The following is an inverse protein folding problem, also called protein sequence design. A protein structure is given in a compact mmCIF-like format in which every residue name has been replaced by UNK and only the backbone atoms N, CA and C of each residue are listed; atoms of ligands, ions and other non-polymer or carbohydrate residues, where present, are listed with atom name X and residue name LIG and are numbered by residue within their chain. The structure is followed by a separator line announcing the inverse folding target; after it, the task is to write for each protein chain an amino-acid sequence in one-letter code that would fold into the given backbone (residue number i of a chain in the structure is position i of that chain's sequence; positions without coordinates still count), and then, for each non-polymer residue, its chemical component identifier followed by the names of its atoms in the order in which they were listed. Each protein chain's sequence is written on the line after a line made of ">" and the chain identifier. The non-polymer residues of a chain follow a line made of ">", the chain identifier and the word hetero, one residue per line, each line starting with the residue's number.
data_IF_532889852559
#
_entry.id   IF_532889852559
#
_cell.length_a   1.000
_cell.length_b   1.000
_cell.length_c   1.000
_cell.angle_alpha   90.00
_cell.angle_beta   90.00
_cell.angle_gamma   90.00
#
_symmetry.space_group_name_H-M   'P 1'
#
loop_
_entity.id
_entity.type
_entity.pdbx_description
1 polymer ?
#
# COMPACT_ATOMS: atom_id res chain seq x y z
N UNK A 1 16.89 -23.28 -87.29
CA UNK A 1 17.14 -22.56 -86.03
C UNK A 1 16.18 -21.52 -85.56
N UNK A 2 15.76 -22.45 -84.23
CA UNK A 2 14.67 -21.90 -83.44
C UNK A 2 14.82 -21.27 -82.27
N UNK A 3 14.46 -20.03 -82.25
CA UNK A 3 15.13 -18.90 -80.90
C UNK A 3 14.06 -18.87 -79.71
N UNK A 4 14.49 -19.36 -78.88
CA UNK A 4 13.48 -19.49 -77.70
C UNK A 4 13.48 -18.39 -76.96
N UNK A 5 12.53 -17.64 -76.87
CA UNK A 5 11.98 -16.43 -75.84
C UNK A 5 11.68 -17.01 -74.40
N UNK A 6 12.48 -16.66 -73.60
CA UNK A 6 12.55 -16.83 -72.17
C UNK A 6 11.48 -16.04 -71.70
N UNK A 7 10.66 -15.78 -70.97
CA UNK A 7 9.58 -14.85 -70.14
C UNK A 7 10.52 -15.00 -68.64
N UNK A 8 10.90 -13.79 -68.35
CA UNK A 8 11.16 -13.88 -66.88
C UNK A 8 9.98 -12.92 -66.35
N UNK A 9 9.30 -14.02 -65.12
CA UNK A 9 7.79 -13.50 -64.83
C UNK A 9 9.01 -13.26 -63.75
N UNK A 10 8.85 -11.82 -63.52
CA UNK A 10 9.21 -10.66 -61.66
C UNK A 10 8.06 -10.66 -61.15
N UNK A 11 7.98 -11.60 -59.59
CA UNK A 11 7.00 -11.92 -59.13
C UNK A 11 7.31 -11.08 -57.72
N UNK A 12 6.90 -9.72 -57.62
CA UNK A 12 6.76 -8.54 -57.28
C UNK A 12 6.10 -8.89 -55.64
N UNK A 13 7.01 -9.07 -54.45
CA UNK A 13 6.61 -9.37 -52.93
C UNK A 13 5.96 -7.94 -52.50
N UNK A 14 4.87 -7.73 -52.39
CA UNK A 14 4.43 -6.79 -51.25
C UNK A 14 5.02 -7.37 -49.98
N UNK A 15 5.85 -6.84 -49.15
CA UNK A 15 6.12 -7.10 -47.49
C UNK A 15 5.01 -5.77 -47.32
N UNK A 16 3.83 -6.12 -47.12
CA UNK A 16 3.10 -5.17 -46.09
C UNK A 16 4.29 -5.19 -44.61
N UNK A 17 4.60 -3.64 -44.34
CA UNK A 17 5.28 -3.06 -43.10
C UNK A 17 3.73 -2.75 -42.44
N UNK A 18 3.27 -3.16 -41.67
CA UNK A 18 2.33 -3.35 -40.45
C UNK A 18 3.37 -2.29 -39.17
N UNK A 19 3.01 -0.86 -39.18
CA UNK A 19 3.19 0.13 -38.23
C UNK A 19 2.20 -0.48 -37.24
N UNK A 20 2.87 -0.92 -36.30
CA UNK A 20 2.07 -0.70 -34.93
C UNK A 20 2.38 0.29 -34.29
N UNK A 21 1.21 1.45 -34.32
CA UNK A 21 1.56 2.70 -33.93
C UNK A 21 1.54 1.89 -31.95
N UNK A 22 2.68 1.99 -31.57
CA UNK A 22 2.18 1.95 -30.20
C UNK A 22 1.88 3.46 -29.84
N UNK A 23 0.50 3.32 -29.26
CA UNK A 23 -0.17 4.77 -28.92
C UNK A 23 0.93 5.16 -27.73
N UNK A 24 1.55 5.91 -27.57
CA UNK A 24 2.05 6.52 -26.62
C UNK A 24 0.82 6.53 -24.78
N UNK A 25 0.96 5.42 -24.09
CA UNK A 25 0.10 5.43 -23.17
C UNK A 25 0.14 6.40 -22.22
N UNK A 26 -0.93 7.34 -22.63
CA UNK A 26 -0.89 8.64 -21.69
C UNK A 26 -1.10 8.07 -20.02
N UNK A 27 -0.02 8.54 -19.11
CA UNK A 27 -0.39 8.00 -17.51
C UNK A 27 -1.15 9.47 -16.96
N UNK A 28 -2.02 8.91 -16.33
CA UNK A 28 -2.82 10.02 -15.47
C UNK A 28 -2.63 10.04 -14.25
N UNK A 29 -3.23 10.43 -13.47
CA UNK A 29 -3.41 9.57 -12.16
C UNK A 29 -5.10 9.39 -11.52
N UNK A 30 -5.34 8.77 -10.51
CA UNK A 30 -6.25 8.43 -9.97
C UNK A 30 -6.67 9.02 -8.83
N UNK A 31 -7.29 9.57 -8.45
CA UNK A 31 -7.57 10.71 -7.09
C UNK A 31 -9.35 10.54 -6.59
N UNK A 32 -9.26 10.59 -5.19
CA UNK A 32 -10.51 11.08 -4.85
C UNK A 32 -10.63 10.71 -3.55
N UNK A 33 -11.87 10.28 -2.58
CA UNK A 33 -12.23 10.00 -1.18
C UNK A 33 -12.62 8.88 -0.69
N UNK A 34 -11.66 8.14 0.11
CA UNK A 34 -12.63 7.40 0.68
C UNK A 34 -13.55 7.71 1.60
N UNK A 35 -14.60 7.39 1.58
CA UNK A 35 -15.87 7.89 2.56
C UNK A 35 -16.82 6.80 3.17
N UNK A 36 -16.85 7.30 4.78
CA UNK A 36 -17.53 6.30 5.92
C UNK A 36 -18.89 6.10 5.31
N UNK A 37 -19.44 4.80 5.66
CA UNK A 37 -21.03 4.59 5.81
C UNK A 37 -21.02 4.23 6.85
N UNK A 38 -22.04 5.01 7.54
CA UNK A 38 -22.47 5.43 8.95
C UNK A 38 -22.26 5.98 9.81
N UNK A 39 -22.44 6.30 10.79
CA UNK A 39 -21.97 7.10 12.13
C UNK A 39 -20.56 7.02 12.61
N UNK A 40 -19.41 7.77 12.22
CA UNK A 40 -18.52 7.68 12.95
C UNK A 40 -18.23 7.77 14.33
N UNK A 41 -17.38 6.76 15.12
CA UNK A 41 -17.27 6.16 16.45
C UNK A 41 -16.86 7.15 17.03
N UNK A 42 -16.98 7.87 18.09
CA UNK A 42 -16.05 8.84 18.82
C UNK A 42 -14.99 8.26 18.97
N UNK A 43 -13.57 9.10 19.33
CA UNK A 43 -12.56 8.27 19.84
C UNK A 43 -12.36 7.91 20.87
N UNK A 44 -11.11 6.34 20.83
CA UNK A 44 -11.04 5.81 22.47
C UNK A 44 -10.40 6.41 22.65
N UNK A 45 -9.90 6.60 24.22
CA UNK A 45 -8.79 6.61 24.86
C UNK A 45 -8.52 5.88 25.64
N UNK A 46 -7.25 4.81 24.65
CA UNK A 46 -6.62 3.74 25.51
C UNK A 46 -6.08 3.70 26.80
N UNK A 47 -5.90 2.58 27.09
CA UNK A 47 -5.31 2.48 28.70
C UNK A 47 -3.70 1.93 28.83
N UNK A 48 -2.92 3.52 29.43
CA UNK A 48 -1.88 2.80 29.00
C UNK A 48 -1.52 1.82 30.67
N UNK A 49 -1.16 0.69 30.86
CA UNK A 49 -1.13 0.06 32.17
C UNK A 49 0.47 -0.40 32.42
N UNK A 50 1.28 0.28 30.87
CA UNK A 50 2.75 -0.51 31.60
C UNK A 50 3.23 0.74 30.75
N UNK A 51 4.87 0.91 31.59
CA UNK A 51 5.75 1.93 31.24
C UNK A 51 4.95 3.18 31.44
N UNK A 52 4.57 3.72 32.27
CA UNK A 52 3.68 5.01 32.22
C UNK A 52 4.68 6.09 32.05
N UNK A 53 5.59 5.71 32.89
CA UNK A 53 6.33 7.30 32.63
C UNK A 53 6.60 7.71 31.54
N UNK A 54 6.99 7.00 30.87
CA UNK A 54 7.51 6.89 29.18
C UNK A 54 6.19 7.13 28.01
N UNK A 55 5.65 6.03 28.20
CA UNK A 55 4.19 5.90 27.68
C UNK A 55 2.87 6.89 28.10
N UNK A 56 2.56 7.43 29.17
CA UNK A 56 1.44 7.62 29.81
C UNK A 56 1.69 8.90 29.52
N UNK A 57 2.82 9.69 28.77
CA UNK A 57 3.40 11.03 28.40
C UNK A 57 2.06 11.69 27.44
N UNK A 58 1.82 10.71 26.67
CA UNK A 58 1.12 11.08 25.76
C UNK A 58 -0.84 10.75 25.78
N UNK A 59 -2.08 11.20 25.74
CA UNK A 59 -3.18 10.66 25.30
C UNK A 59 -2.83 9.76 24.10
N UNK A 60 -3.03 8.41 24.51
CA UNK A 60 -3.42 7.05 23.30
C UNK A 60 -4.52 7.24 22.86
N UNK A 61 -5.10 7.26 21.46
CA UNK A 61 -6.53 6.90 21.15
C UNK A 61 -6.48 5.68 20.45
N UNK A 62 -7.19 5.04 20.39
CA UNK A 62 -7.19 4.15 19.37
C UNK A 62 -7.74 4.73 17.78
N UNK A 63 -6.51 4.53 17.41
CA UNK A 63 -6.71 5.29 16.03
C UNK A 63 -7.05 4.08 14.60
N UNK A 64 -7.76 2.51 14.87
CA UNK A 64 -8.06 1.45 14.16
C UNK A 64 -9.19 2.29 13.24
N UNK A 65 -10.03 3.12 13.60
CA UNK A 65 -10.79 3.63 12.11
C UNK A 65 -10.93 5.42 12.80
N UNK A 66 -10.36 5.55 11.89
CA UNK A 66 -10.61 7.23 11.86
C UNK A 66 -11.16 8.08 10.86
N UNK A 67 -12.33 8.51 11.30
CA UNK A 67 -13.06 9.63 10.20
C UNK A 67 -13.31 10.55 11.02
N UNK A 68 -12.69 11.37 9.79
CA UNK A 68 -13.05 13.15 9.62
C UNK A 68 -13.66 13.47 8.63
N UNK A 69 -14.65 14.20 8.85
CA UNK A 69 -15.06 15.36 7.87
C UNK A 69 -15.85 14.06 6.90
N UNK A 70 -16.58 13.30 7.08
CA UNK A 70 -16.98 11.83 6.35
C UNK A 70 -15.57 10.86 5.45
N UNK A 71 -14.75 11.31 5.88
CA UNK A 71 -13.92 10.88 5.03
C UNK A 71 -12.90 9.24 5.79
N UNK A 72 -12.48 8.45 5.69
CA UNK A 72 -11.95 7.60 6.29
C UNK A 72 -10.42 7.22 6.02
N UNK A 73 -9.69 7.43 6.82
CA UNK A 73 -7.74 7.43 6.96
C UNK A 73 -7.23 6.02 7.05
N UNK A 74 -6.55 6.07 6.55
CA UNK A 74 -5.45 4.75 6.54
C UNK A 74 -6.06 3.65 5.97
N UNK A 75 -7.21 3.67 4.92
CA UNK A 75 -7.55 2.91 3.61
C UNK A 75 -6.56 3.13 2.75
N UNK A 76 -5.90 1.59 2.28
CA UNK A 76 -5.40 1.44 1.26
C UNK A 76 -5.76 1.05 -0.25
N UNK A 77 -5.41 1.97 -0.99
CA UNK A 77 -6.45 1.95 -2.37
C UNK A 77 -5.28 1.23 -3.19
N UNK A 78 -5.73 0.31 -4.35
CA UNK A 78 -4.53 -0.51 -4.75
C UNK A 78 -5.04 -1.09 -6.52
N UNK A 79 -4.33 -0.20 -7.45
CA UNK A 79 -5.21 -0.81 -8.59
C UNK A 79 -4.68 -1.55 -9.04
N UNK A 80 -5.35 -2.71 -9.65
CA UNK A 80 -4.82 -4.37 -10.21
C UNK A 80 -4.58 -4.22 -11.02
N UNK A 81 -3.73 -4.87 -11.86
CA UNK A 81 -3.37 -5.19 -13.36
C UNK A 81 -2.94 -3.76 -13.69
N UNK A 82 -2.40 -2.62 -13.49
CA UNK A 82 -1.90 -2.10 -14.24
C UNK A 82 -0.53 -2.27 -14.17
N UNK A 83 0.04 -2.54 -15.51
CA UNK A 83 1.65 -2.78 -15.80
C UNK A 83 2.74 -1.16 -15.87
N UNK A 84 3.54 -1.28 -15.72
CA UNK A 84 4.89 -0.72 -15.64
C UNK A 84 4.83 0.26 -14.64
N UNK A 85 4.79 1.77 -14.17
CA UNK A 85 5.18 2.80 -13.05
C UNK A 85 6.49 2.33 -12.60
N UNK A 86 6.99 2.62 -11.36
CA UNK A 86 8.25 3.31 -10.89
C UNK A 86 7.73 3.17 -9.12
N UNK A 87 7.84 2.38 -8.82
CA UNK A 87 8.10 2.37 -6.86
C UNK A 87 8.38 3.06 -6.57
N UNK A 88 7.60 4.15 -5.19
CA UNK A 88 8.75 5.48 -4.99
C UNK A 88 10.17 5.09 -3.85
N UNK A 89 10.89 5.80 -3.86
CA UNK A 89 11.84 5.74 -2.71
C UNK A 89 11.43 5.16 -1.44
N UNK A 90 10.14 5.63 -0.66
CA UNK A 90 9.56 5.64 0.29
C UNK A 90 9.02 4.09 0.29
N UNK A 91 8.56 3.63 -0.94
CA UNK A 91 8.54 2.02 -0.95
C UNK A 91 9.30 0.79 -0.72
N UNK A 92 10.32 1.56 -1.74
CA UNK A 92 11.73 0.72 -1.42
C UNK A 92 12.36 0.58 -0.03
N UNK A 93 12.34 1.68 0.69
CA UNK A 93 13.06 2.12 1.63
C UNK A 93 11.89 2.48 3.06
N UNK A 94 10.91 0.99 2.69
CA UNK A 94 9.89 1.63 4.33
C UNK A 94 10.35 1.54 5.74
N UNK A 95 10.05 2.60 6.29
CA UNK A 95 10.41 3.14 8.05
C UNK A 95 8.99 2.73 8.58
N UNK A 96 9.07 2.41 9.66
CA UNK A 96 7.82 2.66 10.79
C UNK A 96 8.72 2.51 11.96
N UNK A 97 8.24 3.78 12.55
CA UNK A 97 8.77 4.02 14.24
C UNK A 97 8.18 3.81 15.37
N UNK A 98 8.90 3.32 16.07
CA UNK A 98 8.18 2.54 17.98
C UNK A 98 8.20 4.50 18.41
N UNK A 99 7.42 5.34 18.44
CA UNK A 99 7.43 6.67 19.26
C UNK A 99 6.36 7.22 19.80
N UNK A 100 6.29 7.50 21.04
CA UNK A 100 5.17 7.51 21.83
C UNK A 100 4.52 6.66 22.05
N UNK A 101 5.11 5.20 21.95
CA UNK A 101 4.26 3.92 22.44
C UNK A 101 3.32 3.23 21.55
N UNK A 102 3.32 4.02 20.12
CA UNK A 102 2.67 3.57 18.59
C UNK A 102 3.23 3.42 17.69
N UNK A 103 2.64 2.31 16.44
CA UNK A 103 3.81 2.06 15.55
C UNK A 103 3.26 3.26 14.89
N UNK A 104 4.29 4.43 14.45
CA UNK A 104 4.09 5.65 12.94
C UNK A 104 4.67 5.25 11.82
N UNK A 105 4.03 5.71 10.87
CA UNK A 105 2.62 5.66 10.49
C UNK A 105 1.69 4.12 11.25
N UNK A 106 1.24 4.48 11.15
CA UNK A 106 -0.19 2.92 11.18
C UNK A 106 -0.29 2.19 10.50
N UNK A 107 -0.54 2.43 9.45
CA UNK A 107 -0.41 2.20 8.13
C UNK A 107 0.45 2.47 6.97
N UNK A 108 1.44 1.39 6.97
CA UNK A 108 2.54 1.44 6.02
C UNK A 108 2.42 0.66 4.58
N UNK A 109 2.63 1.21 3.25
CA UNK A 109 2.77 0.27 1.96
C UNK A 109 4.39 0.33 1.69
N UNK A 110 4.46 -1.17 1.11
CA UNK A 110 6.56 -1.52 0.73
C UNK A 110 6.49 -2.52 -0.34
N UNK A 111 7.21 -2.00 -1.31
CA UNK A 111 7.35 -2.91 -2.40
C UNK A 111 7.65 -4.21 -1.79
N UNK A 112 7.00 -5.38 -2.32
CA UNK A 112 7.46 -6.93 -1.88
C UNK A 112 8.69 -7.29 -2.64
N UNK A 113 9.10 -8.13 -1.29
CA UNK A 113 10.85 -8.73 -1.18
C UNK A 113 11.35 -7.37 -0.99
N UNK A 114 11.32 -6.52 -0.20
CA UNK A 114 12.41 -5.59 0.48
C UNK A 114 12.47 -5.31 1.66
N UNK A 115 13.05 -4.86 2.52
CA UNK A 115 13.44 -5.26 4.18
C UNK A 115 12.93 -4.00 4.58
N UNK A 116 12.05 -3.85 5.80
CA UNK A 116 11.37 -3.16 6.68
C UNK A 116 12.46 -2.59 7.91
N UNK A 117 12.77 -1.66 8.00
CA UNK A 117 13.62 -0.60 8.92
C UNK A 117 11.75 -0.39 10.24
N UNK A 118 12.42 -1.29 11.43
CA UNK A 118 11.75 -0.51 12.41
C UNK A 118 12.74 0.45 13.49
N UNK A 119 12.48 1.64 13.25
CA UNK A 119 12.90 2.78 14.37
C UNK A 119 12.75 1.93 15.81
N UNK A 120 13.31 2.60 17.34
CA UNK A 120 12.88 2.33 18.08
C UNK A 120 13.27 4.04 18.93
N UNK A 121 12.17 5.21 19.04
CA UNK A 121 12.66 6.40 19.16
C UNK A 121 12.56 6.59 20.70
N UNK A 122 11.75 5.57 21.34
CA UNK A 122 11.12 5.78 22.63
C UNK A 122 12.56 5.12 23.68
N UNK A 123 12.91 5.45 24.78
CA UNK A 123 13.78 4.92 25.57
C UNK A 123 13.43 3.69 26.62
N UNK A 124 12.48 3.00 25.92
CA UNK A 124 12.22 1.80 26.32
C UNK A 124 11.59 0.74 25.95
N UNK A 125 11.83 -1.12 26.05
CA UNK A 125 11.96 -2.09 25.30
C UNK A 125 10.86 -1.70 24.61
N UNK A 126 10.39 -2.02 23.35
CA UNK A 126 9.37 -3.07 22.25
C UNK A 126 9.67 -3.98 21.52
N UNK A 127 9.11 -4.78 21.46
CA UNK A 127 9.03 -5.69 20.18
C UNK A 127 8.38 -5.60 19.10
N UNK A 128 8.66 -6.04 17.80
CA UNK A 128 8.39 -5.98 16.64
C UNK A 128 7.57 -7.40 16.00
N UNK A 129 6.02 -7.61 16.67
CA UNK A 129 5.53 -9.23 16.61
C UNK A 129 5.02 -9.02 15.47
N UNK A 130 5.16 -9.91 13.99
CA UNK A 130 4.17 -9.54 13.04
C UNK A 130 3.79 -10.50 12.57
N UNK A 131 2.42 -10.56 12.42
CA UNK A 131 1.35 -11.75 11.63
C UNK A 131 1.02 -11.77 10.20
N UNK A 132 0.38 -12.59 9.59
CA UNK A 132 -0.19 -12.35 8.52
C UNK A 132 -1.78 -12.05 7.63
N UNK A 133 -1.95 -11.00 8.07
CA UNK A 133 -3.09 -10.61 7.98
C UNK A 133 -4.11 -10.27 9.57
N UNK A 134 -5.38 -10.94 9.56
CA UNK A 134 -5.79 -10.78 10.87
C UNK A 134 -5.24 -12.20 11.32
N UNK A 135 -4.85 -13.01 11.20
CA UNK A 135 -4.05 -14.51 11.75
C UNK A 135 -3.24 -14.10 12.79
N UNK A 136 -3.50 -14.78 13.68
CA UNK A 136 -2.66 -14.82 15.47
C UNK A 136 -1.21 -16.02 14.80
N UNK A 137 -1.18 -16.43 13.71
CA UNK A 137 0.12 -16.97 13.32
C UNK A 137 1.49 -16.42 13.58
N UNK A 138 2.41 -16.19 14.05
CA UNK A 138 3.66 -15.40 14.14
C UNK A 138 4.77 -15.44 12.48
N UNK A 139 4.73 -14.22 11.96
CA UNK A 139 5.60 -14.53 10.86
C UNK A 139 7.03 -13.96 11.82
N UNK A 140 7.34 -13.26 12.43
CA UNK A 140 8.58 -12.63 13.25
C UNK A 140 8.49 -12.40 14.66
N UNK A 141 9.09 -12.40 15.37
CA UNK A 141 8.76 -11.67 16.90
C UNK A 141 10.24 -11.45 17.34
N UNK A 142 10.69 -10.41 17.71
CA UNK A 142 11.98 -9.64 17.25
C UNK A 142 11.96 -8.67 18.61
N UNK A 143 12.54 -8.33 19.54
CA UNK A 143 12.75 -7.57 20.83
C UNK A 143 14.10 -6.54 19.83
N UNK A 144 13.33 -5.57 20.62
CA UNK A 144 13.97 -3.75 19.77
C UNK A 144 14.13 -3.45 21.55
N UNK A 145 15.10 -3.80 22.58
CA UNK A 145 15.91 -2.92 23.38
C UNK A 145 15.53 -1.59 22.89
N UNK A 146 16.15 -0.56 24.13
CA UNK A 146 16.38 1.10 24.35
C UNK A 146 17.80 1.09 23.53
N UNK A 147 18.45 0.55 23.79
CA UNK A 147 19.86 0.55 22.50
C UNK A 147 19.86 0.53 21.37
N UNK A 148 18.83 -0.61 20.90
CA UNK A 148 18.85 -0.75 19.42
C UNK A 148 17.74 0.28 18.60
N UNK A 149 18.44 1.25 18.35
CA UNK A 149 17.58 2.14 17.95
C UNK A 149 16.92 1.84 16.01
N UNK A 150 17.88 1.00 15.88
CA UNK A 150 17.54 0.53 14.66
C UNK A 150 16.83 -1.00 14.42
N UNK A 151 16.05 -1.56 13.84
CA UNK A 151 16.02 -3.00 13.66
C UNK A 151 15.81 -3.40 12.09
N UNK A 152 16.20 -3.93 11.39
CA UNK A 152 16.19 -4.28 9.76
C UNK A 152 15.60 -5.68 9.74
N UNK A 153 14.45 -5.75 9.58
CA UNK A 153 13.49 -6.96 9.23
C UNK A 153 14.13 -7.96 7.64
N UNK A 154 13.99 -8.95 8.11
CA UNK A 154 14.63 -9.25 6.66
C UNK A 154 13.82 -9.43 5.49
N UNK A 155 14.07 -9.20 4.36
CA UNK A 155 13.15 -9.34 3.16
C UNK A 155 11.92 -10.81 2.87
N UNK A 156 12.48 -11.98 3.53
CA UNK A 156 11.80 -13.00 3.84
C UNK A 156 10.94 -12.86 4.01
N UNK A 157 10.51 -12.21 4.95
CA UNK A 157 9.41 -12.11 5.57
C UNK A 157 7.99 -11.07 4.86
N UNK A 158 8.30 -10.38 3.97
CA UNK A 158 7.83 -9.63 2.60
C UNK A 158 7.55 -10.23 1.56
N UNK A 159 8.27 -11.11 1.18
CA UNK A 159 8.62 -11.60 -0.03
C UNK A 159 7.32 -11.31 -0.81
N UNK A 160 6.31 -12.12 -0.04
CA UNK A 160 4.79 -12.17 -1.21
C UNK A 160 4.34 -11.06 -0.59
N UNK A 161 3.23 -10.51 -1.78
CA UNK A 161 2.37 -9.63 -1.57
C UNK A 161 1.55 -9.66 -0.14
N UNK A 162 0.85 -9.15 0.21
CA UNK A 162 -0.06 -9.22 1.65
C UNK A 162 -0.38 -8.28 2.46
N UNK A 163 -0.69 -8.59 3.37
CA UNK A 163 -1.41 -7.43 4.79
C UNK A 163 -0.50 -8.11 5.63
N UNK A 164 0.71 -7.67 6.39
CA UNK A 164 0.83 -7.97 7.72
C UNK A 164 0.86 -7.05 8.93
N UNK A 165 0.03 -7.55 9.91
CA UNK A 165 -0.28 -6.82 11.09
C UNK A 165 1.22 -6.70 12.02
N UNK A 166 1.41 -5.75 12.64
CA UNK A 166 2.48 -5.97 13.39
C UNK A 166 2.27 -5.18 14.81
N UNK A 167 2.42 -5.86 15.75
CA UNK A 167 1.79 -5.90 17.20
C UNK A 167 3.06 -5.51 17.95
N UNK A 168 3.26 -5.34 19.63
CA UNK A 168 4.10 -5.29 20.37
C UNK A 168 3.56 -6.22 21.43
N UNK A 169 4.22 -7.25 22.12
CA UNK A 169 3.70 -8.01 23.38
C UNK A 169 4.17 -7.30 24.92
N UNK A 170 5.21 -6.46 24.85
CA UNK A 170 5.00 -5.72 25.68
C UNK A 170 3.85 -4.59 26.08
N UNK A 171 3.76 -4.00 24.82
CA UNK A 171 2.52 -2.85 25.18
C UNK A 171 1.16 -3.03 24.01
N UNK A 172 -0.16 -3.84 24.73
CA UNK A 172 -0.85 -4.59 23.91
C UNK A 172 -1.76 -3.80 23.50
N UNK A 173 -1.76 -2.06 23.70
CA UNK A 173 -2.34 -1.51 22.93
C UNK A 173 -1.70 -1.30 20.96
N UNK A 174 -0.17 -1.18 21.26
CA UNK A 174 0.26 -1.02 20.07
C UNK A 174 0.06 -1.82 18.87
N UNK A 175 -0.70 -1.13 17.91
CA UNK A 175 -0.59 -1.94 16.41
C UNK A 175 -0.58 -1.28 15.38
N UNK A 176 0.23 -1.62 14.43
CA UNK A 176 0.54 -1.46 12.93
C UNK A 176 -0.06 -2.05 12.07
N UNK A 177 -0.01 -1.61 10.82
CA UNK A 177 -0.30 -2.57 9.58
C UNK A 177 0.98 -2.21 8.35
N UNK A 178 1.39 -3.22 7.85
CA UNK A 178 2.39 -3.46 6.29
C UNK A 178 1.53 -4.07 5.48
N UNK A 179 1.91 -3.50 4.26
CA UNK A 179 1.11 -3.81 3.27
C UNK A 179 2.12 -3.97 2.39
N UNK A 180 2.27 -5.23 1.87
CA UNK A 180 3.43 -5.62 1.27
C UNK A 180 2.59 -5.53 -0.01
N UNK A 181 3.47 -4.96 -1.60
CA UNK A 181 2.65 -5.15 -2.80
C UNK A 181 3.78 -5.07 -4.14
N UNK A 182 3.74 -5.66 -5.20
CA UNK A 182 3.87 -5.76 -6.08
C UNK A 182 3.73 -4.61 -7.48
N UNK A 183 2.70 -4.00 -7.24
CA UNK A 183 2.10 -3.22 -7.83
C UNK A 183 2.83 -1.20 -7.25
N UNK A 184 3.19 -0.82 -8.07
CA UNK A 184 3.50 0.56 -7.26
C UNK A 184 2.51 1.55 -7.12
N UNK A 185 0.83 1.35 -8.08
CA UNK A 185 -0.18 2.58 -7.76
C UNK A 185 -0.98 1.78 -6.68
N UNK A 186 -0.03 2.41 -5.83
CA UNK A 186 -1.07 2.25 -4.75
C UNK A 186 -0.89 3.25 -3.24
N UNK A 187 -1.76 3.97 -2.80
CA UNK A 187 -2.27 5.17 -2.08
C UNK A 187 -2.43 4.95 -0.80
N UNK A 188 -2.16 5.88 0.35
CA UNK A 188 -2.86 5.42 1.61
C UNK A 188 -3.76 6.93 1.74
N UNK A 189 -5.29 6.32 2.20
CA UNK A 189 -6.04 7.95 2.07
C UNK A 189 -5.36 8.65 3.44
N UNK A 190 -5.54 9.85 3.60
CA UNK A 190 -5.21 10.68 4.51
C UNK A 190 -6.47 11.13 5.31
N UNK A 191 -6.01 12.20 5.67
CA UNK A 191 -7.21 13.24 6.75
C UNK A 191 -8.34 13.49 5.68
N UNK A 192 -9.68 13.16 6.51
CA UNK A 192 -10.77 13.55 5.02
C UNK A 192 -10.91 12.30 4.09
N UNK A 193 -10.11 11.18 4.43
CA UNK A 193 -10.20 10.28 3.44
C UNK A 193 -9.14 10.45 2.40
N UNK A 194 -8.77 11.79 1.68
CA UNK A 194 -8.15 11.93 0.14
C UNK A 194 -7.02 11.32 -0.02
N UNK A 195 -6.95 10.99 -1.40
CA UNK A 195 -5.74 9.88 -1.79
C UNK A 195 -5.40 10.33 -3.45
N UNK A 196 -4.43 9.93 -3.75
CA UNK A 196 -4.09 10.31 -5.00
C UNK A 196 -3.26 8.96 -5.43
N UNK A 197 -3.22 8.26 -6.53
CA UNK A 197 -2.17 7.38 -6.98
C UNK A 197 -1.73 8.17 -8.67
N UNK A 198 -0.49 8.77 -8.89
CA UNK A 198 -0.33 9.05 -9.92
C UNK A 198 0.45 8.10 -10.84
N UNK A 199 0.54 8.60 -12.53
CA UNK A 199 1.22 8.03 -13.20
C UNK A 199 0.61 6.40 -13.74
N UNK A 200 -0.70 6.33 -13.16
CA UNK A 200 -1.54 5.26 -13.60
C UNK A 200 -1.71 5.37 -15.79
N UNK A 201 -1.37 3.99 -15.99
CA UNK A 201 -1.87 4.12 -17.59
C UNK A 201 -3.30 4.55 -18.27
N UNK A 202 -3.61 4.67 -18.88
CA UNK A 202 -4.87 4.41 -19.71
C UNK A 202 -5.52 2.53 -19.77
N UNK A 203 -6.51 2.76 -19.30
CA UNK A 203 -7.15 1.40 -19.34
C UNK A 203 -8.33 1.58 -18.49
N UNK A 204 -9.09 -0.15 -18.41
CA UNK A 204 -9.78 -0.40 -17.81
C UNK A 204 -9.19 -1.60 -16.10
N UNK A 205 -8.95 -0.45 -14.64
CA UNK A 205 -8.68 -1.62 -14.10
C UNK A 205 -10.18 -2.35 -12.81
N UNK A 206 -9.55 -3.19 -11.57
CA UNK A 206 -10.08 -3.25 -10.61
C UNK A 206 -8.81 -2.46 -9.55
N UNK A 207 -9.78 -1.86 -8.58
CA UNK A 207 -9.65 -1.09 -7.81
C UNK A 207 -9.66 -1.85 -6.59
N UNK A 208 -8.71 -1.94 -5.65
CA UNK A 208 -8.71 -2.91 -4.39
C UNK A 208 -8.91 -1.47 -3.09
N UNK A 209 -9.65 -1.33 -1.94
CA UNK A 209 -9.73 -0.13 -0.90
C UNK A 209 -9.60 -1.39 -0.12
N UNK A 210 -8.43 -1.15 0.94
CA UNK A 210 -8.56 -2.05 1.90
C UNK A 210 -8.42 -1.35 3.34
N UNK A 211 -8.96 -1.62 4.57
CA UNK A 211 -9.04 -1.03 6.13
C UNK A 211 -8.89 -2.14 6.74
N UNK A 212 -8.70 -1.82 7.44
CA UNK A 212 -8.19 -3.21 9.00
C UNK A 212 -9.39 -2.99 9.85
N UNK A 213 -10.44 -2.18 10.17
CA UNK A 213 -11.81 -2.39 10.30
C UNK A 213 -13.11 -2.96 9.47
N UNK A 214 -12.61 -2.17 8.38
CA UNK A 214 -13.80 -1.99 7.57
C UNK A 214 -13.61 -3.30 6.44
N UNK A 215 -12.45 -3.87 6.52
CA UNK A 215 -12.13 -5.29 5.45
C UNK A 215 -12.12 -4.53 3.91
N UNK A 216 -12.32 -5.08 3.17
CA UNK A 216 -12.25 -4.57 1.76
C UNK A 216 -12.92 -4.64 0.94
N UNK A 217 -12.78 -3.76 -0.14
CA UNK A 217 -14.44 -3.67 -0.77
C UNK A 217 -13.23 -3.39 -2.62
N UNK A 218 -13.78 -3.75 -3.53
CA UNK A 218 -13.31 -3.86 -5.05
C UNK A 218 -14.27 -3.03 -5.50
N UNK A 219 -14.01 -2.55 -6.52
CA UNK A 219 -14.51 -1.67 -7.43
C UNK A 219 -13.62 -1.48 -9.09
N UNK A 220 -14.31 -1.44 -10.17
CA UNK A 220 -13.72 -1.20 -11.46
C UNK A 220 -13.86 0.12 -11.94
N UNK A 221 -13.05 0.83 -12.25
CA UNK A 221 -12.20 1.84 -12.88
C UNK A 221 -11.69 1.76 -14.16
N UNK A 222 -12.50 3.07 -15.05
CA UNK A 222 -11.79 2.92 -16.64
C UNK A 222 -11.14 4.45 -16.52
N UNK A 223 -9.40 4.17 -16.48
CA UNK A 223 -9.17 5.26 -16.43
C UNK A 223 -8.52 6.32 -17.94
N UNK A 224 -9.09 7.60 -18.22
CA UNK A 224 -8.37 8.14 -18.94
C UNK A 224 -8.04 10.02 -18.12
N UNK A 225 -6.43 9.37 -18.77
CA UNK A 225 -5.72 10.62 -18.32
C UNK A 225 -5.89 10.89 -16.69
N UNK A 226 -6.37 12.13 -15.96
CA UNK A 226 -6.48 12.16 -14.71
C UNK A 226 -8.01 11.59 -14.22
N UNK A 227 -8.70 10.90 -13.20
CA UNK A 227 -9.11 10.18 -13.21
C UNK A 227 -9.82 10.12 -11.58
N UNK A 228 -11.51 10.77 -11.65
CA UNK A 228 -11.64 11.08 -10.33
C UNK A 228 -12.47 9.38 -9.73
N UNK A 229 -12.30 8.94 -8.55
CA UNK A 229 -12.75 7.43 -7.95
C UNK A 229 -13.15 8.16 -6.73
N UNK A 230 -14.15 8.14 -6.05
CA UNK A 230 -14.48 8.47 -4.61
C UNK A 230 -15.41 6.78 -4.71
N UNK A 231 -14.74 6.55 -3.13
CA UNK A 231 -15.92 4.95 -2.55
C UNK A 231 -16.22 5.31 -1.36
N UNK A 232 -17.14 4.44 -1.06
CA UNK A 232 -17.97 4.39 0.22
C UNK A 232 -17.22 3.42 1.07
N UNK A 233 -17.58 2.93 2.13
CA UNK A 233 -16.85 1.46 2.64
C UNK A 233 -17.24 1.86 4.07
N UNK A 234 -17.64 0.29 4.44
CA UNK A 234 -18.36 0.37 6.25
C UNK A 234 -19.78 0.07 5.72
N UNK A 235 -20.63 -0.36 6.93
CA UNK A 235 -22.09 -0.06 6.92
C UNK A 235 -22.05 -1.48 7.04
#
# INVERSE_FOLDING_TARGET
>A
MRIGHLSLKIAAVFAAVSLALAGSAFAGSVSGTIKFSGKAPAPKVLSVNKDKKVCGKNKITDDSLVVKNGGVSWAVVSIKGAKGGKFSKAMKKTTVDQNGCIYTPRVTVMKAGTKLIVLNSDKILHNVHTHPGKSKNTVANIAQPKFKKKLKMSKRYFKKPGIVKVTCDVHDWMTGWVVSTKTPFVAISGDGGKFKIDGVPDGSYTVEIWHEKLGTKTMKVDVKGDTKLDATIGG
#
